data_IF_384835045629
#
_entry.id   IF_384835045629
#
_cell.length_a   1.000
_cell.length_b   1.000
_cell.length_c   1.000
_cell.angle_alpha   90.00
_cell.angle_beta   90.00
_cell.angle_gamma   90.00
#
_symmetry.space_group_name_H-M   'P 1'
#
loop_
_entity.id
_entity.type
_entity.pdbx_description
1 polymer ?
#
# COMPACT_ATOMS: atom_id res chain seq x y z
N UNK A 1 9.82 5.56 23.28
CA UNK A 1 8.30 5.99 22.68
C UNK A 1 7.38 5.67 23.45
N UNK A 2 6.60 5.87 24.66
CA UNK A 2 5.67 5.10 25.19
C UNK A 2 4.23 5.73 24.12
N UNK A 3 4.08 4.13 23.30
CA UNK A 3 2.55 4.23 22.85
C UNK A 3 1.64 3.94 23.66
N UNK A 4 0.39 4.78 24.34
CA UNK A 4 -0.20 5.18 25.33
C UNK A 4 -0.83 3.43 25.89
N UNK A 5 -0.95 3.10 26.79
CA UNK A 5 -1.14 1.69 27.39
C UNK A 5 -2.36 2.29 27.31
N UNK A 6 -3.19 3.00 27.27
CA UNK A 6 -4.68 2.56 27.31
C UNK A 6 -5.29 2.68 25.71
N UNK A 7 -4.75 3.09 24.43
CA UNK A 7 -4.88 2.47 23.26
C UNK A 7 -4.43 1.44 23.16
N UNK A 8 -3.16 0.85 23.80
CA UNK A 8 -3.33 -0.37 23.78
C UNK A 8 -4.03 -1.43 23.94
N UNK A 9 -4.79 -1.12 25.31
CA UNK A 9 -5.43 -1.68 25.60
C UNK A 9 -6.87 -2.04 25.07
N UNK A 10 -7.34 -1.02 24.70
CA UNK A 10 -8.07 -0.70 23.73
C UNK A 10 -8.69 -1.44 22.64
N UNK A 11 -7.63 -1.41 22.11
CA UNK A 11 -7.51 -2.19 20.50
C UNK A 11 -7.04 -3.49 20.59
N UNK A 12 -6.49 -3.94 21.94
CA UNK A 12 -6.38 -5.68 22.58
C UNK A 12 -8.06 -5.92 22.65
N UNK A 13 -8.11 -5.37 23.21
CA UNK A 13 -10.01 -5.26 23.70
C UNK A 13 -11.27 -5.13 22.44
N UNK A 14 -10.46 -4.84 21.67
CA UNK A 14 -11.26 -5.01 20.30
C UNK A 14 -10.79 -6.09 19.35
N UNK A 15 -9.62 -6.79 19.72
CA UNK A 15 -9.46 -8.08 18.36
C UNK A 15 -10.23 -8.81 18.75
N UNK A 16 -10.88 -9.52 19.75
CA UNK A 16 -11.80 -10.41 19.40
C UNK A 16 -13.23 -10.44 18.34
N UNK A 17 -13.11 -8.91 18.37
CA UNK A 17 -14.61 -8.57 17.07
C UNK A 17 -14.35 -8.27 16.06
N UNK A 18 -13.00 -8.69 15.74
CA UNK A 18 -12.60 -8.02 14.42
C UNK A 18 -13.54 -8.98 12.83
N UNK A 19 -14.21 -9.58 13.48
CA UNK A 19 -15.05 -11.04 12.83
C UNK A 19 -16.08 -10.06 12.54
N UNK A 20 -16.46 -9.10 13.04
CA UNK A 20 -17.53 -8.15 12.92
C UNK A 20 -17.56 -6.58 11.97
N UNK A 21 -16.03 -6.99 11.46
CA UNK A 21 -15.34 -5.70 11.08
C UNK A 21 -15.75 -5.88 9.27
N UNK A 22 -16.54 -4.84 9.08
CA UNK A 22 -16.70 -4.62 7.37
C UNK A 22 -15.63 -3.23 6.68
N UNK A 23 -15.43 -2.50 7.24
CA UNK A 23 -14.57 -1.45 7.06
C UNK A 23 -13.89 -1.20 8.32
N UNK A 24 -12.84 -0.50 7.76
CA UNK A 24 -11.39 -0.35 8.73
C UNK A 24 -10.91 1.14 8.37
N UNK A 25 -10.82 1.54 8.64
CA UNK A 25 -9.38 3.27 8.88
C UNK A 25 -9.13 3.90 9.48
N UNK A 26 -8.02 3.34 9.43
CA UNK A 26 -6.90 3.69 10.14
C UNK A 26 -5.72 4.82 9.69
N UNK A 27 -5.57 5.50 11.19
CA UNK A 27 -4.19 6.44 10.47
C UNK A 27 -3.03 6.37 11.80
N UNK A 28 -2.08 6.33 11.71
CA UNK A 28 -1.09 5.54 12.54
C UNK A 28 -0.02 6.94 11.95
N UNK A 29 0.97 7.19 13.33
CA UNK A 29 2.10 7.15 12.76
C UNK A 29 3.25 6.17 12.72
N UNK A 30 4.03 6.52 11.81
CA UNK A 30 5.37 5.42 11.21
C UNK A 30 6.13 4.84 12.86
N UNK A 31 6.03 5.30 13.70
CA UNK A 31 6.29 4.92 15.00
C UNK A 31 5.75 3.82 15.39
N UNK A 32 4.35 3.67 15.48
CA UNK A 32 3.31 3.08 15.66
C UNK A 32 2.94 1.53 14.81
N UNK A 33 3.62 1.85 13.60
CA UNK A 33 3.81 0.89 12.62
C UNK A 33 4.07 -1.03 13.06
N UNK A 34 5.36 -1.19 13.99
CA UNK A 34 5.22 -2.36 14.49
C UNK A 34 4.82 -2.34 15.73
N UNK A 35 3.51 -1.59 16.44
CA UNK A 35 2.81 -1.99 17.64
C UNK A 35 1.32 -2.32 17.11
N UNK A 36 1.05 -2.24 15.68
CA UNK A 36 -0.13 -2.72 14.99
C UNK A 36 -0.02 -3.90 14.86
N UNK A 37 1.66 -4.47 13.85
CA UNK A 37 1.56 -5.50 14.13
C UNK A 37 1.43 -6.76 15.30
N UNK A 38 2.15 -6.00 16.33
CA UNK A 38 2.09 -6.91 17.74
C UNK A 38 0.80 -7.24 18.33
N UNK A 39 -0.08 -5.95 17.99
CA UNK A 39 -1.55 -6.27 18.66
C UNK A 39 -2.39 -7.44 17.69
N UNK A 40 -2.02 -7.37 16.48
CA UNK A 40 -2.69 -9.05 16.16
C UNK A 40 -1.90 -9.92 15.28
N UNK A 41 -0.96 -10.08 16.45
CA UNK A 41 -0.15 -11.03 15.86
C UNK A 41 -0.42 -12.61 16.21
N UNK A 42 -1.99 -12.95 16.63
CA UNK A 42 -2.82 -13.97 15.42
C UNK A 42 -3.09 -13.73 14.29
N UNK A 43 -3.20 -14.16 13.53
CA UNK A 43 -4.09 -14.42 12.29
C UNK A 43 -5.10 -13.88 12.39
N UNK A 44 -5.55 -12.27 12.63
CA UNK A 44 -7.14 -11.90 13.09
C UNK A 44 -7.83 -12.46 11.54
N UNK A 45 -9.07 -13.04 11.92
CA UNK A 45 -10.06 -13.39 10.79
C UNK A 45 -10.87 -12.35 10.27
N UNK A 46 -10.46 -11.88 9.21
CA UNK A 46 -11.86 -10.54 9.21
C UNK A 46 -12.71 -10.98 8.00
N UNK A 47 -13.42 -11.99 7.98
CA UNK A 47 -14.49 -12.69 7.55
C UNK A 47 -15.45 -11.35 6.61
N UNK A 48 -15.76 -10.19 6.89
CA UNK A 48 -16.73 -9.56 6.59
C UNK A 48 -15.98 -8.46 6.04
N UNK A 49 -14.48 -8.00 6.60
CA UNK A 49 -13.95 -6.57 5.47
C UNK A 49 -13.59 -6.66 4.11
N UNK A 50 -14.36 -5.50 3.91
CA UNK A 50 -14.48 -4.89 2.33
C UNK A 50 -14.20 -3.73 1.70
N UNK A 51 -13.59 -3.43 2.88
CA UNK A 51 -12.48 -2.26 2.90
C UNK A 51 -11.64 -1.58 3.81
N UNK A 52 -10.35 -1.51 3.37
CA UNK A 52 -9.52 -1.41 4.32
C UNK A 52 -9.02 0.66 3.92
N UNK A 53 -8.54 1.38 4.68
CA UNK A 53 -8.13 2.46 4.66
C UNK A 53 -7.06 2.49 5.88
N UNK A 54 -5.70 2.55 5.25
CA UNK A 54 -4.25 2.74 5.94
C UNK A 54 -3.56 3.36 5.32
N UNK A 55 -3.72 5.01 6.82
CA UNK A 55 -2.90 5.66 6.25
C UNK A 55 -1.62 6.06 7.74
N UNK A 56 -0.38 6.20 6.88
CA UNK A 56 1.02 6.14 8.31
C UNK A 56 1.30 7.57 7.97
N UNK A 57 1.41 8.61 8.81
CA UNK A 57 2.03 9.85 8.87
C UNK A 57 2.89 9.84 9.18
N UNK A 58 3.60 11.10 8.97
CA UNK A 58 5.10 11.12 9.66
C UNK A 58 6.10 10.53 8.98
N UNK A 59 6.16 9.80 8.05
CA UNK A 59 6.64 9.77 6.66
C UNK A 59 6.59 10.46 5.83
N UNK A 60 5.92 11.93 5.64
CA UNK A 60 5.75 12.60 4.88
C UNK A 60 7.03 13.89 5.51
N UNK A 61 8.48 13.31 4.88
CA UNK A 61 9.82 14.29 5.07
C UNK A 61 10.18 13.86 3.73
N UNK A 62 9.54 14.56 2.47
CA UNK A 62 10.58 15.16 1.21
C UNK A 62 12.06 16.29 1.47
N UNK A 63 12.34 16.69 2.77
CA UNK A 63 13.14 17.12 3.33
C UNK A 63 14.40 16.35 3.88
N UNK A 64 15.00 15.87 2.81
CA UNK A 64 16.71 15.04 3.26
C UNK A 64 17.44 15.71 2.19
N UNK A 65 17.22 17.14 2.21
CA UNK A 65 18.45 17.82 1.29
C UNK A 65 19.88 17.01 1.95
N UNK A 66 20.73 16.34 0.67
CA UNK A 66 21.81 16.85 0.74
C UNK A 66 23.21 17.02 2.03
N UNK A 67 22.93 16.14 2.57
CA UNK A 67 23.81 16.32 3.81
C UNK A 67 24.79 14.74 3.52
N UNK A 68 25.36 14.86 2.85
CA UNK A 68 26.91 14.16 3.08
C UNK A 68 26.81 12.40 2.30
N UNK A 69 26.72 12.38 0.77
CA UNK A 69 27.35 10.90 0.64
C UNK A 69 26.60 10.18 0.83
N UNK A 70 25.72 9.57 1.93
CA UNK A 70 24.59 8.49 2.69
C UNK A 70 23.97 8.37 1.23
N UNK A 71 23.18 6.90 1.39
CA UNK A 71 21.26 6.86 1.26
C UNK A 71 20.97 7.88 2.07
N UNK A 72 19.61 8.14 1.99
CA UNK A 72 19.04 9.11 2.76
C UNK A 72 18.24 8.01 3.50
N UNK A 73 18.62 8.25 5.16
CA UNK A 73 18.51 7.19 6.29
C UNK A 73 17.11 6.58 6.34
N UNK A 74 15.91 7.27 5.20
CA UNK A 74 14.75 6.67 5.37
C UNK A 74 14.37 5.24 4.61
N UNK A 75 15.33 4.87 3.82
CA UNK A 75 15.27 3.46 2.96
C UNK A 75 15.95 2.55 4.15
N UNK A 76 16.74 2.93 4.98
CA UNK A 76 16.91 2.15 6.30
C UNK A 76 16.03 1.89 7.12
N UNK A 77 14.75 2.96 7.35
CA UNK A 77 13.68 2.13 7.67
C UNK A 77 12.99 1.80 7.14
N UNK A 78 12.53 1.74 5.99
CA UNK A 78 12.33 0.72 5.30
C UNK A 78 12.91 -0.69 5.25
N UNK A 79 13.87 -0.78 5.36
CA UNK A 79 14.21 -1.91 5.69
C UNK A 79 14.12 -2.90 6.84
N UNK A 80 12.42 -2.67 7.26
CA UNK A 80 11.85 -3.25 8.40
C UNK A 80 12.18 -4.74 7.69
N UNK A 81 13.31 -5.61 8.57
CA UNK A 81 13.02 -6.98 8.39
C UNK A 81 11.90 -7.35 7.96
N UNK A 82 11.98 -8.66 7.17
CA UNK A 82 10.66 -9.67 6.98
C UNK A 82 9.87 -9.81 8.09
N UNK A 83 10.19 -9.78 9.16
CA UNK A 83 9.62 -9.69 10.45
C UNK A 83 8.58 -8.51 11.09
N UNK A 84 8.56 -7.32 9.83
CA UNK A 84 7.82 -6.42 10.47
C UNK A 84 6.96 -5.80 9.63
N UNK A 85 6.30 -6.83 8.18
CA UNK A 85 5.11 -6.93 8.08
C UNK A 85 3.86 -6.57 8.07
N UNK A 86 2.70 -5.76 8.25
CA UNK A 86 1.79 -5.72 8.60
C UNK A 86 0.99 -7.17 7.94
N UNK A 87 1.24 -8.47 8.63
CA UNK A 87 0.66 -9.38 8.22
C UNK A 87 -1.32 -10.16 7.95
N UNK A 88 -1.51 -9.11 9.12
CA UNK A 88 -2.93 -9.14 10.00
C UNK A 88 -3.60 -9.00 8.75
N UNK A 89 -4.37 -8.45 7.76
CA UNK A 89 -4.92 -8.50 6.29
C UNK A 89 -4.89 -9.77 5.57
N UNK A 90 -3.82 -10.77 5.67
CA UNK A 90 -4.05 -11.83 5.21
C UNK A 90 -5.22 -12.46 4.89
N UNK A 91 -6.09 -12.78 5.85
CA UNK A 91 -7.17 -13.53 6.11
C UNK A 91 -8.48 -12.85 6.33
N UNK A 92 -8.73 -11.76 4.91
CA UNK A 92 -9.68 -10.68 4.93
C UNK A 92 -9.94 -10.96 3.47
N UNK A 93 -11.24 -12.31 3.46
CA UNK A 93 -11.39 -12.84 1.86
C UNK A 93 -12.12 -12.16 1.08
N UNK A 94 -13.25 -11.48 1.93
CA UNK A 94 -14.17 -10.19 1.41
C UNK A 94 -13.17 -8.58 1.27
N UNK A 95 -12.10 -8.82 1.18
CA UNK A 95 -11.73 -7.08 0.89
C UNK A 95 -11.13 -6.69 -0.46
N UNK A 96 -11.82 -6.00 -0.62
CA UNK A 96 -12.20 -5.58 -2.15
C UNK A 96 -11.93 -4.20 -2.24
N UNK A 97 -11.56 -2.87 -1.36
CA UNK A 97 -11.38 -1.72 -1.52
C UNK A 97 -9.91 -1.40 -0.60
N UNK A 98 -8.89 -1.37 -1.27
CA UNK A 98 -7.92 -0.70 -0.20
C UNK A 98 -7.27 0.90 -0.67
N UNK A 99 -6.99 1.69 0.07
CA UNK A 99 -6.11 2.48 0.46
C UNK A 99 -4.91 2.49 1.45
N UNK A 100 -3.55 2.71 0.80
CA UNK A 100 -2.34 2.78 1.38
C UNK A 100 -1.92 4.09 1.29
N UNK A 101 -1.40 4.77 2.47
CA UNK A 101 -1.02 6.34 2.12
C UNK A 101 0.26 6.09 3.64
N UNK A 102 1.14 6.51 2.94
CA UNK A 102 2.73 7.07 3.15
C UNK A 102 3.53 5.39 3.65
N UNK A 103 2.77 3.96 2.95
CA UNK A 103 3.11 2.86 2.86
C UNK A 103 2.55 2.26 1.82
N UNK A 104 3.54 1.28 1.28
CA UNK A 104 3.67 0.37 0.23
C UNK A 104 3.03 -0.93 -0.17
N UNK A 105 2.91 -1.38 -1.02
CA UNK A 105 1.79 -2.78 -1.03
C UNK A 105 2.79 -4.06 -0.51
N UNK A 106 3.81 -3.64 -0.47
CA UNK A 106 5.11 -4.96 -0.11
C UNK A 106 4.90 -5.10 1.51
N UNK A 107 4.77 -3.69 1.75
CA UNK A 107 4.86 -3.82 3.38
C UNK A 107 3.44 -4.11 4.11
N UNK A 108 2.23 -4.58 3.40
CA UNK A 108 1.14 -5.15 3.63
C UNK A 108 0.89 -5.94 3.34
N UNK A 109 0.16 -7.43 3.92
CA UNK A 109 -0.18 -8.19 3.29
C UNK A 109 -1.61 -8.63 3.32
N UNK A 110 -2.30 -8.19 2.16
CA UNK A 110 -3.82 -8.78 2.05
C UNK A 110 -4.19 -9.45 0.43
N UNK A 111 -5.54 -9.61 0.53
CA UNK A 111 -5.46 -10.42 -0.59
C UNK A 111 -5.46 -9.90 -2.29
N UNK A 112 -4.89 -9.56 -2.74
CA UNK A 112 -4.60 -9.01 -3.73
C UNK A 112 -5.70 -9.38 -5.16
N UNK A 113 -5.65 -10.53 -5.20
CA UNK A 113 -6.44 -11.22 -6.55
C UNK A 113 -8.01 -10.97 -6.46
N UNK A 114 -8.59 -10.33 -5.54
CA UNK A 114 -10.44 -9.95 -5.24
C UNK A 114 -10.01 -8.39 -5.85
N UNK A 115 -9.38 -7.81 -4.64
CA UNK A 115 -9.23 -6.08 -4.96
C UNK A 115 -10.09 -5.33 -6.30
N UNK A 116 -11.01 -4.96 -6.74
CA UNK A 116 -11.92 -3.87 -7.34
C UNK A 116 -11.15 -2.80 -7.39
N UNK A 117 -10.53 -1.70 -6.15
CA UNK A 117 -10.79 -0.67 -6.20
C UNK A 117 -9.20 -0.21 -5.30
N UNK A 118 -8.19 0.12 -5.80
CA UNK A 118 -6.61 0.27 -5.42
C UNK A 118 -6.49 1.59 -5.09
N UNK A 119 -5.95 2.12 -4.41
CA UNK A 119 -5.98 3.91 -4.16
C UNK A 119 -4.68 3.52 -3.17
N UNK A 120 -3.37 4.23 -3.62
CA UNK A 120 -2.15 4.56 -2.84
C UNK A 120 -0.81 5.14 -3.36
N UNK A 121 0.12 5.18 -2.59
CA UNK A 121 1.95 5.32 -2.33
C UNK A 121 2.46 4.29 -3.30
N UNK A 122 2.69 4.40 -3.99
CA UNK A 122 3.74 3.20 -5.19
C UNK A 122 5.40 3.84 -4.98
N UNK A 123 6.30 2.85 -3.99
CA UNK A 123 7.57 3.50 -3.45
C UNK A 123 8.08 2.65 -4.59
N UNK A 124 8.22 1.58 -5.04
CA UNK A 124 8.36 0.64 -6.22
C UNK A 124 8.26 0.00 -7.43
N UNK A 125 9.01 0.17 -8.64
CA UNK A 125 8.59 -0.46 -9.85
C UNK A 125 8.25 -1.83 -9.70
N UNK A 126 8.50 -2.69 -8.52
CA UNK A 126 8.33 -3.99 -8.84
C UNK A 126 6.11 -3.86 -7.86
N UNK A 127 6.57 -3.04 -7.29
CA UNK A 127 4.90 -2.98 -6.69
C UNK A 127 3.52 -2.33 -7.70
N UNK A 128 4.24 -1.74 -8.82
CA UNK A 128 3.71 -1.95 -9.89
C UNK A 128 3.32 -2.94 -10.63
N UNK A 129 4.12 -3.68 -10.79
CA UNK A 129 4.20 -4.81 -11.27
C UNK A 129 3.30 -5.57 -11.15
N UNK A 130 3.48 -5.81 -9.12
CA UNK A 130 2.77 -7.31 -8.62
C UNK A 130 1.59 -6.64 -8.09
N UNK A 131 1.02 -5.17 -8.27
CA UNK A 131 -0.10 -4.81 -8.26
C UNK A 131 -1.33 -5.15 -9.97
N UNK A 132 -0.51 -5.04 -10.61
CA UNK A 132 -1.14 -5.19 -12.18
C UNK A 132 -1.01 -6.65 -12.28
N UNK A 133 -0.06 -7.53 -11.86
CA UNK A 133 0.23 -8.48 -12.58
C UNK A 133 -1.08 -9.97 -11.40
N UNK A 134 -0.84 -9.09 -9.93
CA UNK A 134 -1.73 -10.03 -8.95
C UNK A 134 -3.18 -9.57 -9.03
N UNK A 135 -3.67 -8.47 -8.64
CA UNK A 135 -4.85 -8.12 -8.64
C UNK A 135 -5.88 -8.25 -9.78
N UNK A 136 -6.35 -9.14 -10.34
CA UNK A 136 -7.03 -10.06 -11.40
C UNK A 136 -8.22 -9.40 -11.44
N UNK A 137 -9.04 -8.55 -10.12
CA UNK A 137 -10.12 -8.31 -10.13
C UNK A 137 -10.54 -6.81 -10.38
N UNK A 138 -9.17 -5.86 -10.61
CA UNK A 138 -9.03 -4.57 -10.17
C UNK A 138 -9.81 -4.07 -10.96
N UNK A 139 -10.29 -3.42 -11.01
CA UNK A 139 -11.41 -2.39 -12.05
C UNK A 139 -11.02 -0.60 -12.06
N UNK A 140 -10.53 -0.30 -10.81
CA UNK A 140 -9.88 1.09 -10.37
C UNK A 140 -8.64 0.88 -10.02
N UNK A 141 -7.85 2.21 -10.47
CA UNK A 141 -6.62 2.12 -9.38
C UNK A 141 -6.35 3.35 -9.39
N UNK A 142 -5.94 4.68 -8.31
CA UNK A 142 -5.34 5.70 -7.98
C UNK A 142 -4.24 5.54 -7.37
N UNK A 143 -2.86 5.88 -8.32
CA UNK A 143 -1.17 5.91 -7.65
C UNK A 143 -0.48 6.96 -7.76
N UNK A 144 -0.04 7.20 -6.59
CA UNK A 144 0.73 8.19 -6.67
C UNK A 144 2.33 7.70 -6.28
N UNK A 145 2.77 7.81 -7.69
CA UNK A 145 4.12 7.14 -7.89
C UNK A 145 5.17 8.01 -6.98
N UNK A 146 6.04 7.44 -6.11
CA UNK A 146 7.53 8.09 -5.29
C UNK A 146 8.50 8.02 -5.38
N UNK A 147 8.80 6.96 -6.48
CA UNK A 147 10.08 6.79 -7.60
C UNK A 147 11.06 8.04 -7.09
N UNK A 148 12.21 7.45 -5.90
CA UNK A 148 13.47 8.32 -6.02
C UNK A 148 14.50 8.71 -7.42
N UNK A 149 14.87 7.25 -8.10
CA UNK A 149 15.82 7.31 -9.08
C UNK A 149 14.93 6.73 -10.01
N UNK A 150 15.86 7.17 -11.20
CA UNK A 150 15.49 6.87 -12.72
C UNK A 150 15.49 5.22 -12.62
N UNK A 151 14.73 4.57 -12.24
CA UNK A 151 14.60 2.78 -12.03
C UNK A 151 14.08 2.92 -14.08
N UNK A 152 14.90 2.86 -14.85
CA UNK A 152 14.43 1.92 -16.08
C UNK A 152 13.42 0.59 -15.82
N UNK A 153 12.18 0.73 -16.03
CA UNK A 153 11.40 -0.49 -15.80
C UNK A 153 11.05 -1.13 -17.16
N UNK A 154 12.34 -1.62 -17.36
CA UNK A 154 13.01 -3.22 -17.93
C UNK A 154 11.77 -4.12 -17.90
N UNK A 155 10.74 -3.97 -18.05
CA UNK A 155 9.74 -5.17 -17.74
C UNK A 155 8.67 -5.36 -18.90
N UNK A 156 8.52 -6.70 -19.42
CA UNK A 156 7.58 -6.69 -20.01
C UNK A 156 6.20 -5.77 -20.23
N UNK A 157 5.39 -5.31 -21.18
CA UNK A 157 4.68 -4.39 -20.58
C UNK A 157 3.15 -5.50 -20.27
N UNK A 158 2.85 -5.01 -19.22
CA UNK A 158 2.09 -5.21 -18.25
C UNK A 158 0.24 -5.37 -18.58
N UNK A 159 -0.45 -6.34 -18.88
CA UNK A 159 -1.67 -6.14 -19.54
C UNK A 159 -2.56 -6.59 -18.77
N UNK A 160 -3.63 -5.39 -18.02
CA UNK A 160 -4.81 -5.76 -17.52
C UNK A 160 -5.82 -6.14 -18.02
N UNK A 161 -6.66 -7.19 -17.67
CA UNK A 161 -8.21 -7.05 -18.50
C UNK A 161 -8.91 -6.44 -17.67
N UNK A 162 -9.18 -6.34 -16.37
CA UNK A 162 -10.52 -5.73 -15.73
C UNK A 162 -10.11 -4.44 -15.75
N UNK A 163 -8.89 -3.71 -15.65
CA UNK A 163 -8.89 -2.34 -15.21
C UNK A 163 -9.36 -1.15 -16.46
N UNK A 164 -10.33 -0.72 -15.85
CA UNK A 164 -11.23 0.53 -16.86
C UNK A 164 -10.69 1.99 -16.46
N UNK A 165 -10.14 1.69 -15.34
CA UNK A 165 -9.31 3.24 -14.24
C UNK A 165 -8.63 3.23 -14.31
N UNK A 166 -7.35 4.09 -14.24
CA UNK A 166 -6.26 4.27 -13.94
C UNK A 166 -5.47 5.84 -14.12
N UNK A 167 -5.77 6.23 -12.71
CA UNK A 167 -5.27 7.53 -12.39
C UNK A 167 -3.79 7.48 -11.97
N UNK A 168 -3.00 8.30 -12.35
CA UNK A 168 -1.48 8.30 -12.19
C UNK A 168 -1.23 9.29 -11.51
N UNK A 169 -0.65 9.77 -10.63
CA UNK A 169 -0.21 10.92 -10.05
C UNK A 169 1.50 10.57 -9.70
N UNK A 170 2.47 11.66 -9.65
CA UNK A 170 4.06 11.62 -9.74
C UNK A 170 4.32 13.24 -9.33
N UNK A 171 5.05 13.30 -8.49
CA UNK A 171 6.28 14.66 -8.82
C UNK A 171 7.19 14.13 -9.10
N UNK A 172 7.98 13.32 -9.83
CA UNK A 172 8.82 13.18 -10.58
C UNK A 172 8.70 12.92 -12.14
N UNK A 173 9.72 13.41 -13.30
CA UNK A 173 9.66 13.30 -14.08
C UNK A 173 9.77 11.94 -15.00
N UNK A 174 9.45 10.60 -14.11
CA UNK A 174 9.04 9.72 -14.47
C UNK A 174 8.26 9.05 -15.96
N UNK A 175 7.45 9.76 -16.57
CA UNK A 175 6.87 9.13 -17.37
C UNK A 175 7.65 8.24 -18.84
N UNK A 176 8.67 8.89 -18.47
CA UNK A 176 9.72 8.19 -19.98
C UNK A 176 9.78 6.41 -19.98
N UNK A 177 8.72 5.96 -18.65
CA UNK A 177 8.99 4.64 -18.47
C UNK A 177 7.70 3.41 -18.40
N UNK A 178 6.95 4.16 -18.64
CA UNK A 178 5.76 3.79 -18.46
C UNK A 178 4.73 2.80 -20.04
N UNK A 179 5.06 1.98 -20.21
CA UNK A 179 4.76 1.09 -21.86
C UNK A 179 3.50 0.32 -20.93
N UNK A 180 2.55 1.06 -20.91
CA UNK A 180 0.91 0.04 -20.56
C UNK A 180 0.38 -0.39 -21.82
N UNK A 181 0.12 -1.41 -21.91
CA UNK A 181 -0.91 -1.85 -23.14
C UNK A 181 -2.07 -2.58 -22.11
N UNK A 182 -3.23 -1.55 -22.14
CA UNK A 182 -4.14 -1.68 -21.95
C UNK A 182 -4.99 -2.07 -22.94
N UNK A 183 -5.80 -2.89 -22.66
CA UNK A 183 -6.84 -3.61 -24.04
C UNK A 183 -7.38 -2.70 -24.79
N UNK A 184 -7.44 -2.33 -25.41
CA UNK A 184 -8.03 -1.08 -26.62
C UNK A 184 -9.56 -0.58 -26.58
N UNK A 185 -10.04 -0.44 -25.41
CA UNK A 185 -11.09 0.24 -25.36
C UNK A 185 -11.47 1.26 -24.34
N UNK A 186 -10.54 1.66 -23.85
CA UNK A 186 -10.70 3.14 -22.52
C UNK A 186 -9.92 4.38 -23.34
N UNK A 187 -10.59 5.35 -23.93
CA UNK A 187 -10.19 6.79 -24.37
C UNK A 187 -9.39 7.43 -23.55
N UNK A 188 -8.20 8.17 -23.78
CA UNK A 188 -7.33 8.77 -22.77
C UNK A 188 -8.00 10.57 -22.92
N UNK A 189 -8.61 11.24 -21.81
CA UNK A 189 -9.04 12.48 -21.93
C UNK A 189 -7.89 13.19 -21.06
N UNK A 190 -6.39 13.52 -21.64
CA UNK A 190 -6.15 15.00 -20.81
C UNK A 190 -7.09 15.78 -20.75
N UNK A 191 -7.13 16.56 -19.59
CA UNK A 191 -7.84 17.92 -19.06
C UNK A 191 -6.61 18.64 -18.11
#
# INVERSE_FOLDING_TARGET
MYVDTALRSALQALCPHTHRWGTMDWTINSSSLGFFSNIFRQPAYFPLLKSLSLTVEGLDYYEAEHISGGAPSRLAAFHAPPDQRIEVFREAPRLQDVLLQGIGITEVSFPLARLKTFQGDIYYPQELVRLLSQALELTQATLWIRFRENHSIASDPVSHSSLRHLSLYTDVECFQCFTFLLCSTCWWSNS
#
